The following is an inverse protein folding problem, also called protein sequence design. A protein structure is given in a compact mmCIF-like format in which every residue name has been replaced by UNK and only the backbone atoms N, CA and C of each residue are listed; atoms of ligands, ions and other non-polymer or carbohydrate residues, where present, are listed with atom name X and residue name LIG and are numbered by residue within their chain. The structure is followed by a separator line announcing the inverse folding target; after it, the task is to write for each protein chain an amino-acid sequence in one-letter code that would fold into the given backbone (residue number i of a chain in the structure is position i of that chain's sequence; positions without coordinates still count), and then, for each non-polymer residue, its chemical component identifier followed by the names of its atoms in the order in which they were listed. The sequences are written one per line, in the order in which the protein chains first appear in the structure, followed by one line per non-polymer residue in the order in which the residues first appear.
data_IF_711043065421
#
_entry.id   IF_711043065421
#
_cell.length_a   1.000
_cell.length_b   1.000
_cell.length_c   1.000
_cell.angle_alpha   90.00
_cell.angle_beta   90.00
_cell.angle_gamma   90.00
#
_symmetry.space_group_name_H-M   'P 1'
#
loop_
_entity.id
_entity.type
_entity.pdbx_description
1 polymer ?
#
# COMPACT_ATOMS: atom_id res chain seq x y z
N UNK A 1 18.63 53.47 -18.37
CA UNK A 1 19.98 52.39 -17.02
C UNK A 1 18.78 52.03 -15.84
N UNK A 2 18.24 50.90 -16.07
CA UNK A 2 18.35 50.11 -14.86
C UNK A 2 19.17 49.10 -14.21
N UNK A 3 19.60 49.02 -13.04
CA UNK A 3 20.94 48.41 -12.44
C UNK A 3 19.37 46.92 -11.55
N UNK A 4 20.10 45.94 -12.45
CA UNK A 4 19.39 44.95 -11.33
C UNK A 4 20.06 44.39 -10.43
N UNK A 5 19.93 44.09 -9.51
CA UNK A 5 19.93 43.82 -7.70
C UNK A 5 21.14 42.64 -7.86
N UNK A 6 22.51 42.76 -7.33
CA UNK A 6 23.48 40.91 -7.15
C UNK A 6 22.53 40.71 -6.13
N UNK A 7 22.52 39.42 -6.21
CA UNK A 7 21.77 38.45 -4.97
C UNK A 7 23.37 37.67 -4.60
N UNK A 8 23.75 37.77 -3.23
CA UNK A 8 24.73 37.20 -3.22
C UNK A 8 24.21 36.33 -2.34
N UNK A 9 24.80 34.91 -2.43
CA UNK A 9 24.46 33.79 -2.05
C UNK A 9 25.29 33.73 -0.68
N UNK A 10 24.45 33.68 -0.14
CA UNK A 10 25.45 33.91 1.78
C UNK A 10 25.46 32.32 2.08
N UNK A 11 26.50 31.94 1.97
CA UNK A 11 28.00 30.64 1.80
C UNK A 11 27.65 29.73 3.41
N UNK A 12 26.95 30.59 4.15
CA UNK A 12 27.32 30.29 5.67
C UNK A 12 25.94 29.64 6.47
N UNK A 13 25.40 28.17 6.24
CA UNK A 13 24.26 27.76 7.39
C UNK A 13 24.43 26.34 6.59
N UNK A 14 24.81 25.18 6.93
CA UNK A 14 25.35 24.15 7.30
C UNK A 14 25.99 23.58 8.13
N UNK A 15 26.02 23.88 9.74
CA UNK A 15 26.40 23.32 10.94
C UNK A 15 25.03 22.61 11.68
N UNK A 16 24.89 21.34 11.34
CA UNK A 16 23.84 21.06 12.31
C UNK A 16 23.03 19.63 11.50
N UNK A 17 23.56 18.53 12.30
CA UNK A 17 22.80 17.33 11.97
C UNK A 17 22.64 16.97 10.70
N UNK A 18 23.15 16.07 9.90
CA UNK A 18 23.21 15.45 9.08
C UNK A 18 21.87 15.27 8.03
N UNK A 19 20.92 16.35 7.92
CA UNK A 19 20.68 16.93 7.48
C UNK A 19 20.43 17.69 5.75
N UNK A 20 20.91 17.49 5.01
CA UNK A 20 21.14 18.14 3.51
C UNK A 20 19.53 18.51 2.85
N UNK A 21 19.70 19.78 3.00
CA UNK A 21 18.32 20.24 1.96
C UNK A 21 18.76 20.31 0.64
N UNK A 22 18.61 20.47 -0.22
CA UNK A 22 18.61 20.26 -1.87
C UNK A 22 17.66 21.51 -2.13
N UNK A 23 17.23 22.82 -2.71
CA UNK A 23 16.78 23.29 -3.50
C UNK A 23 17.31 23.37 -4.92
N UNK A 24 16.19 22.67 -5.92
CA UNK A 24 16.67 22.74 -6.91
C UNK A 24 14.84 22.21 -7.57
N UNK A 25 14.51 23.08 -9.24
CA UNK A 25 13.37 22.56 -9.57
C UNK A 25 12.49 21.24 -10.16
N UNK A 26 13.55 20.10 -9.94
CA UNK A 26 13.58 18.95 -9.45
C UNK A 26 12.24 18.51 -8.64
N UNK A 27 11.73 17.59 -8.43
CA UNK A 27 10.79 16.89 -7.51
C UNK A 27 11.82 15.74 -7.02
N UNK A 28 12.37 16.33 -5.25
CA UNK A 28 13.43 15.68 -4.82
C UNK A 28 11.56 15.35 -3.40
N UNK A 29 12.14 14.09 -2.69
CA UNK A 29 11.27 13.69 -1.44
C UNK A 29 12.27 13.01 -0.69
N UNK A 30 12.52 13.98 0.46
CA UNK A 30 13.43 13.09 1.65
C UNK A 30 13.03 12.87 2.65
N UNK A 31 12.90 11.30 3.14
CA UNK A 31 12.33 10.26 3.33
C UNK A 31 13.03 10.14 4.73
N UNK A 32 12.80 11.08 6.26
CA UNK A 32 12.82 10.40 7.35
C UNK A 32 14.20 9.74 7.72
N UNK A 33 14.25 9.54 9.17
CA UNK A 33 15.97 9.02 9.45
C UNK A 33 16.45 8.19 8.82
N UNK A 34 16.57 7.83 7.69
CA UNK A 34 17.56 6.95 7.06
C UNK A 34 17.40 7.89 5.45
N UNK A 35 18.62 8.42 5.44
CA UNK A 35 19.38 8.95 4.41
C UNK A 35 19.08 8.31 3.00
N UNK A 36 17.35 8.52 2.30
CA UNK A 36 16.97 7.97 1.15
C UNK A 36 16.35 9.45 0.54
N UNK A 37 17.05 9.80 -0.64
CA UNK A 37 16.45 10.30 -1.72
C UNK A 37 16.21 10.21 -2.68
N UNK A 38 14.76 10.48 -3.01
CA UNK A 38 14.12 9.89 -4.17
C UNK A 38 14.17 10.84 -5.10
N UNK A 39 14.55 10.57 -6.32
CA UNK A 39 14.77 11.53 -7.55
C UNK A 39 14.32 10.53 -8.77
N UNK A 40 13.09 11.31 -9.45
CA UNK A 40 12.47 10.97 -10.75
C UNK A 40 12.03 11.77 -11.80
N UNK A 41 11.71 11.81 -13.27
CA UNK A 41 10.75 12.33 -13.48
C UNK A 41 10.16 11.07 -14.35
N UNK A 42 8.64 11.06 -14.62
CA UNK A 42 7.36 10.28 -14.82
C UNK A 42 7.40 8.93 -14.64
N UNK A 43 8.76 8.31 -15.06
CA UNK A 43 9.01 6.66 -15.39
C UNK A 43 10.24 6.10 -14.79
N UNK A 44 10.51 6.62 -13.62
CA UNK A 44 11.99 6.14 -13.07
C UNK A 44 11.75 6.92 -11.50
N UNK A 45 11.54 5.96 -10.49
CA UNK A 45 12.16 6.22 -9.25
C UNK A 45 13.37 5.75 -8.75
N UNK A 46 13.92 7.22 -8.48
CA UNK A 46 15.42 6.97 -7.84
C UNK A 46 15.93 6.83 -6.52
N UNK A 47 15.90 5.58 -5.92
CA UNK A 47 16.89 6.33 -4.44
C UNK A 47 18.23 6.23 -4.64
N UNK A 48 18.49 7.36 -4.39
CA UNK A 48 19.62 7.94 -3.88
C UNK A 48 20.64 7.45 -2.38
N UNK A 49 20.95 6.32 -2.82
CA UNK A 49 21.96 6.06 -1.20
C UNK A 49 23.24 6.97 -1.19
N UNK A 50 23.47 8.10 -0.22
CA UNK A 50 24.74 8.75 -0.56
C UNK A 50 25.94 7.46 -0.19
N UNK A 51 26.49 7.47 -1.41
CA UNK A 51 27.99 6.58 -0.98
C UNK A 51 28.87 7.47 -0.08
N UNK A 52 28.75 7.06 0.88
CA UNK A 52 29.87 7.73 1.71
C UNK A 52 31.27 6.77 1.20
N UNK A 53 32.08 7.07 0.65
CA UNK A 53 32.95 6.09 0.36
C UNK A 53 34.23 5.97 1.67
N UNK A 54 33.86 5.90 2.82
CA UNK A 54 34.46 5.68 4.04
C UNK A 54 33.43 4.66 5.30
N UNK A 55 32.50 4.42 4.48
CA UNK A 55 31.72 3.19 5.33
C UNK A 55 31.40 1.33 4.56
N UNK A 56 32.89 1.40 4.00
CA UNK A 56 32.89 0.16 3.51
C UNK A 56 33.21 -1.02 4.39
N UNK A 57 32.35 -1.29 5.82
CA UNK A 57 32.24 -2.44 6.61
C UNK A 57 31.16 -2.09 7.28
N UNK A 58 30.21 -1.09 7.01
CA UNK A 58 28.61 -1.27 7.51
C UNK A 58 28.22 -2.34 6.52
N UNK A 59 27.44 -3.53 7.35
CA UNK A 59 26.76 -4.50 6.62
C UNK A 59 25.37 -3.62 5.84
N UNK A 60 25.34 -3.99 4.08
CA UNK A 60 24.80 -2.89 3.45
C UNK A 60 23.18 -3.24 3.95
N UNK A 61 22.35 -2.19 4.68
CA UNK A 61 21.21 -2.29 5.33
C UNK A 61 19.69 -2.77 3.82
N UNK A 62 19.44 -3.54 3.76
CA UNK A 62 18.69 -4.16 2.78
C UNK A 62 17.14 -3.40 3.04
N UNK A 63 16.68 -2.40 2.15
CA UNK A 63 15.88 -1.39 2.60
C UNK A 63 14.62 -2.20 2.94
N UNK A 64 13.74 -1.69 3.67
CA UNK A 64 12.38 -2.83 4.05
C UNK A 64 11.25 -2.79 2.96
N UNK A 65 11.05 -2.01 2.56
CA UNK A 65 10.25 -2.37 1.10
C UNK A 65 10.84 -2.41 -0.21
N UNK A 66 12.25 -2.56 -0.21
CA UNK A 66 12.81 -3.24 -1.69
C UNK A 66 12.33 -3.92 -2.25
N UNK A 67 12.12 -5.69 -1.42
CA UNK A 67 11.68 -6.50 -2.05
C UNK A 67 9.75 -6.45 -2.97
N UNK A 68 9.41 -5.56 -1.48
CA UNK A 68 7.75 -5.00 -2.29
C UNK A 68 7.77 -4.11 -3.05
N UNK A 69 9.09 -3.63 -3.77
CA UNK A 69 8.72 -2.50 -5.01
C UNK A 69 8.91 -3.53 -6.59
N UNK A 70 8.82 -5.15 -6.44
CA UNK A 70 8.14 -5.28 -7.45
C UNK A 70 7.27 -5.14 -8.41
N UNK A 71 6.79 -5.34 -9.38
CA UNK A 71 5.70 -5.05 -10.12
C UNK A 71 4.70 -4.49 -9.14
N UNK A 72 3.81 -3.48 -9.50
CA UNK A 72 2.69 -3.11 -9.40
C UNK A 72 2.22 -2.15 -9.87
N UNK A 73 2.70 -1.89 -10.83
CA UNK A 73 2.66 -0.54 -11.88
C UNK A 73 1.46 -0.86 -12.81
N UNK A 74 0.83 -1.34 -12.83
CA UNK A 74 -0.82 -1.35 -13.27
C UNK A 74 -1.37 -0.78 -12.32
N UNK A 75 -1.66 -1.26 -10.63
CA UNK A 75 -2.20 -0.67 -9.58
C UNK A 75 -1.85 0.78 -9.60
N UNK A 76 -0.81 1.52 -9.86
CA UNK A 76 -0.03 2.28 -9.63
C UNK A 76 -0.12 3.32 -10.74
N UNK A 77 -0.61 2.79 -11.84
CA UNK A 77 -0.64 3.86 -12.98
C UNK A 77 -2.37 4.20 -12.79
N UNK A 78 -3.35 3.15 -12.35
CA UNK A 78 -4.55 3.40 -12.59
C UNK A 78 -4.91 4.38 -11.72
N UNK A 79 -4.47 3.94 -10.22
CA UNK A 79 -4.61 5.22 -9.22
C UNK A 79 -3.83 6.64 -9.60
N UNK A 80 -2.93 6.62 -9.78
CA UNK A 80 -2.72 8.11 -10.47
C UNK A 80 -3.37 8.80 -11.49
N UNK A 81 -4.17 7.61 -13.02
CA UNK A 81 -4.95 8.45 -13.64
C UNK A 81 -6.58 9.08 -13.03
N UNK A 82 -6.52 8.17 -12.02
CA UNK A 82 -8.24 8.18 -11.21
C UNK A 82 -7.52 9.27 -10.51
N UNK A 83 -6.60 9.34 -9.92
CA UNK A 83 -6.78 10.71 -8.64
C UNK A 83 -6.59 11.99 -9.43
N UNK A 84 -5.58 11.80 -10.62
CA UNK A 84 -5.50 13.03 -11.03
C UNK A 84 -6.62 13.67 -12.26
N UNK A 85 -7.52 12.40 -12.62
CA UNK A 85 -8.90 12.86 -13.09
C UNK A 85 -9.88 13.35 -11.80
N UNK A 86 -9.98 12.85 -10.86
CA UNK A 86 -10.81 13.36 -9.30
C UNK A 86 -10.26 14.14 -8.86
N UNK A 87 -8.96 14.53 -8.96
CA UNK A 87 -8.72 16.35 -8.17
C UNK A 87 -9.33 17.32 -9.14
N UNK A 88 -9.39 17.09 -10.58
CA UNK A 88 -9.52 18.40 -11.39
C UNK A 88 -11.23 18.64 -11.07
N UNK A 89 -12.38 17.68 -10.53
CA UNK A 89 -13.87 17.80 -10.28
C UNK A 89 -13.99 18.99 -8.72
N UNK A 90 -14.05 19.83 -9.13
CA UNK A 90 -14.95 20.69 -7.71
C UNK A 90 -15.85 20.35 -7.49
N UNK A 91 -16.38 20.23 -5.95
CA UNK A 91 -15.56 20.31 -4.74
C UNK A 91 -14.64 19.43 -4.60
N UNK A 92 -14.05 19.26 -3.64
CA UNK A 92 -13.12 18.19 -3.40
C UNK A 92 -14.26 17.37 -2.03
N UNK A 93 -14.38 16.11 -2.79
CA UNK A 93 -15.25 15.45 -2.23
C UNK A 93 -13.83 13.94 -1.77
N UNK A 94 -14.59 13.02 -0.32
CA UNK A 94 -13.74 11.69 -0.19
C UNK A 94 -12.94 10.91 -0.94
N UNK A 95 -11.84 10.42 -1.35
CA UNK A 95 -11.48 9.97 -2.53
C UNK A 95 -11.43 8.53 -1.94
N UNK A 96 -12.19 7.45 -2.10
CA UNK A 96 -12.97 5.74 -1.72
C UNK A 96 -11.61 5.15 -2.73
N UNK A 97 -10.64 4.72 -2.46
CA UNK A 97 -9.71 3.66 -3.20
C UNK A 97 -9.82 2.20 -2.72
N UNK A 98 -10.88 1.59 -3.32
CA UNK A 98 -10.75 -0.40 -3.06
C UNK A 98 -9.34 -1.10 -3.87
N UNK A 99 -8.42 -1.53 -2.76
CA UNK A 99 -7.54 -2.48 -2.75
C UNK A 99 -7.89 -3.71 -2.75
N UNK A 100 -7.83 -4.59 -3.57
CA UNK A 100 -8.17 -5.83 -3.00
C UNK A 100 -7.45 -7.36 -3.91
N UNK A 101 -7.52 -8.48 -3.23
CA UNK A 101 -6.59 -9.22 -3.70
C UNK A 101 -6.86 -10.39 -2.68
N UNK A 102 -6.14 -11.50 -2.91
CA UNK A 102 -6.10 -12.33 -1.70
C UNK A 102 -4.79 -12.30 -0.50
N UNK A 103 -4.94 -12.76 0.67
CA UNK A 103 -4.29 -12.70 1.77
C UNK A 103 -3.21 -12.51 1.63
N UNK A 104 -2.18 -13.00 0.45
CA UNK A 104 -0.92 -13.22 0.34
C UNK A 104 0.16 -12.34 -0.59
N UNK A 105 -0.70 -10.95 -0.87
CA UNK A 105 -0.24 -10.08 -1.64
C UNK A 105 0.25 -8.58 -1.43
N UNK A 106 0.71 -9.23 0.28
CA UNK A 106 1.33 -8.28 0.75
C UNK A 106 0.12 -6.38 0.80
N UNK A 107 -1.09 -6.77 1.02
CA UNK A 107 -1.35 -5.52 0.95
C UNK A 107 -1.32 -4.31 1.59
N UNK A 108 -0.85 -4.59 2.84
CA UNK A 108 0.07 -3.22 3.86
C UNK A 108 1.23 -2.98 3.42
N UNK A 109 1.73 -3.13 3.02
CA UNK A 109 3.24 -2.83 1.84
C UNK A 109 2.83 -2.31 0.58
N UNK A 110 1.55 -2.70 -0.19
CA UNK A 110 1.45 -1.49 -1.20
C UNK A 110 0.79 -0.58 -0.29
N UNK A 111 0.24 -0.75 0.16
CA UNK A 111 -0.22 0.73 0.88
C UNK A 111 0.91 1.39 1.67
N UNK A 112 1.85 1.00 2.46
CA UNK A 112 2.97 1.68 2.47
C UNK A 112 3.38 2.32 1.05
N UNK A 113 3.87 1.64 0.29
CA UNK A 113 4.25 2.26 -1.03
C UNK A 113 3.18 3.58 -1.54
N UNK A 114 2.44 3.18 -1.70
CA UNK A 114 1.58 4.25 -1.85
C UNK A 114 1.18 5.19 -1.28
N UNK A 115 1.77 5.26 0.36
CA UNK A 115 1.54 6.18 1.49
C UNK A 115 2.90 7.15 0.97
N UNK A 116 3.66 6.55 1.31
CA UNK A 116 5.41 7.14 1.28
C UNK A 116 5.85 7.38 0.19
N UNK A 117 5.18 7.02 -0.99
CA UNK A 117 6.06 7.27 -2.39
C UNK A 117 5.06 7.85 -3.53
N UNK A 118 4.34 7.11 -3.49
CA UNK A 118 3.28 7.70 -4.70
C UNK A 118 2.48 8.68 -4.76
N UNK A 119 1.71 8.56 -3.81
CA UNK A 119 0.29 10.02 -3.34
C UNK A 119 1.55 10.85 -2.92
N UNK A 120 2.47 11.20 -2.23
CA UNK A 120 2.66 12.94 -1.64
C UNK A 120 3.40 13.00 -3.13
N UNK A 121 4.13 12.70 -4.01
CA UNK A 121 4.29 12.90 -5.44
C UNK A 121 2.96 13.31 -5.93
N UNK A 122 1.83 12.30 -6.16
CA UNK A 122 0.44 13.17 -6.87
C UNK A 122 0.19 13.86 -6.24
N UNK A 123 -0.02 13.94 -5.44
CA UNK A 123 -0.38 15.36 -4.48
C UNK A 123 0.39 16.45 -4.46
N UNK A 124 1.28 16.57 -4.60
CA UNK A 124 2.64 17.66 -4.59
C UNK A 124 2.63 18.14 -3.25
N UNK A 125 3.00 17.10 -1.90
CA UNK A 125 2.92 17.10 -0.77
C UNK A 125 4.27 16.32 -0.10
N UNK A 126 5.16 17.00 0.39
CA UNK A 126 6.15 16.18 0.91
C UNK A 126 6.01 15.10 2.12
N UNK A 127 4.87 15.22 2.74
CA UNK A 127 4.02 14.14 3.33
C UNK A 127 2.69 14.10 4.36
N UNK A 128 2.01 13.03 4.25
CA UNK A 128 1.10 12.69 4.47
C UNK A 128 0.13 11.83 5.61
N UNK A 129 -0.55 12.33 6.57
CA UNK A 129 -1.14 12.03 7.83
C UNK A 129 -1.52 10.51 7.75
N UNK A 130 -1.27 9.38 8.14
CA UNK A 130 -2.11 8.10 7.86
C UNK A 130 -2.60 7.64 8.96
N UNK A 131 -3.62 7.32 8.79
CA UNK A 131 -4.46 6.52 10.22
C UNK A 131 -4.84 5.44 10.03
N UNK A 132 -5.18 4.26 10.81
CA UNK A 132 -5.56 3.57 10.63
C UNK A 132 -7.02 3.12 11.16
N UNK A 133 -8.04 2.77 10.22
CA UNK A 133 -9.38 2.29 11.11
C UNK A 133 -9.77 1.44 10.89
N UNK A 134 -9.67 0.52 11.99
CA UNK A 134 -10.07 -0.39 12.44
C UNK A 134 -11.47 -1.27 12.28
N UNK A 135 -11.44 -2.46 11.19
CA UNK A 135 -12.87 -2.52 10.88
C UNK A 135 -13.74 -2.75 11.77
N UNK A 136 -15.16 -2.90 11.67
CA UNK A 136 -16.49 -2.86 12.20
C UNK A 136 -16.11 -4.31 12.85
N UNK A 137 -16.14 -4.51 14.40
CA UNK A 137 -17.04 -5.95 14.30
C UNK A 137 -18.38 -6.38 13.95
N UNK A 138 -18.82 -7.47 14.14
CA UNK A 138 -19.90 -8.45 13.80
C UNK A 138 -21.01 -7.21 14.37
N UNK A 139 -21.47 -6.45 13.75
CA UNK A 139 -23.14 -5.66 14.09
C UNK A 139 -24.51 -6.30 13.37
N UNK A 140 -25.42 -5.84 14.52
CA UNK A 140 -26.54 -6.33 13.56
C UNK A 140 -27.37 -5.41 12.75
N UNK A 141 -26.80 -4.08 12.70
CA UNK A 141 -27.62 -2.95 11.96
C UNK A 141 -26.29 -1.96 11.69
N UNK A 142 -26.78 -1.26 10.68
CA UNK A 142 -25.89 -0.05 10.12
C UNK A 142 -25.30 1.19 11.33
N UNK A 143 -27.00 1.66 12.28
CA UNK A 143 -26.70 2.88 13.34
C UNK A 143 -25.26 2.01 13.60
N UNK A 144 -25.20 0.75 14.74
CA UNK A 144 -24.42 0.30 15.41
C UNK A 144 -23.16 0.38 14.64
N UNK A 145 -22.71 0.22 13.22
CA UNK A 145 -21.55 0.19 12.42
C UNK A 145 -21.11 1.95 12.16
N UNK A 146 -22.21 2.49 11.93
CA UNK A 146 -22.13 4.46 12.02
C UNK A 146 -21.22 4.82 13.66
N UNK A 147 -21.99 3.92 14.32
CA UNK A 147 -21.65 4.73 15.53
C UNK A 147 -20.28 4.58 16.07
N UNK A 148 -19.71 3.11 15.83
CA UNK A 148 -18.68 2.77 15.85
C UNK A 148 -17.54 3.42 15.30
N UNK A 149 -17.72 3.21 13.68
CA UNK A 149 -16.49 4.16 12.98
C UNK A 149 -16.65 5.52 13.29
N UNK A 150 -17.63 5.78 13.77
CA UNK A 150 -17.40 7.60 14.07
C UNK A 150 -16.64 7.75 15.32
N UNK A 151 -17.09 6.66 16.32
CA UNK A 151 -16.24 6.78 17.66
C UNK A 151 -14.65 6.43 17.75
N UNK A 152 -14.37 5.60 16.73
CA UNK A 152 -12.83 5.31 16.29
C UNK A 152 -12.14 6.51 15.78
N UNK A 153 -12.69 7.07 14.33
CA UNK A 153 -12.36 8.44 13.80
C UNK A 153 -12.29 9.08 15.50
N UNK A 154 -12.90 9.47 15.72
CA UNK A 154 -13.15 10.36 16.96
C UNK A 154 -11.55 9.86 17.99
N UNK A 155 -11.75 9.00 18.30
CA UNK A 155 -10.71 8.19 18.84
C UNK A 155 -8.85 8.60 18.35
N UNK A 156 -9.49 8.28 17.33
CA UNK A 156 -8.21 7.73 16.32
C UNK A 156 -7.18 9.58 15.77
N UNK A 157 -8.35 10.27 15.00
CA UNK A 157 -7.67 11.77 14.97
C UNK A 157 -8.01 12.82 15.33
N UNK A 158 -9.14 12.83 16.75
CA UNK A 158 -9.31 14.48 17.39
C UNK A 158 -8.52 13.44 18.96
N UNK A 159 -8.61 12.14 19.41
CA UNK A 159 -7.90 11.83 20.63
C UNK A 159 -8.98 12.06 21.55
N UNK A 160 -10.63 11.76 21.22
CA UNK A 160 -11.60 11.33 22.36
C UNK A 160 -12.34 10.35 22.11
N UNK A 161 -13.20 9.86 22.73
CA UNK A 161 -13.93 8.57 22.81
C UNK A 161 -14.84 8.76 22.31
N UNK A 162 -15.72 9.99 21.79
CA UNK A 162 -16.59 10.88 20.95
C UNK A 162 -16.51 11.74 20.38
N UNK A 163 -16.74 12.13 19.02
CA UNK A 163 -17.41 13.50 18.56
C UNK A 163 -18.13 13.50 17.19
N UNK A 164 -19.11 14.72 17.42
CA UNK A 164 -19.81 14.58 16.36
C UNK A 164 -19.36 14.16 14.51
N UNK A 165 -20.02 14.17 13.61
CA UNK A 165 -19.28 14.28 11.76
C UNK A 165 -18.40 16.02 12.17
N UNK A 166 -19.51 16.64 12.55
CA UNK A 166 -18.83 18.17 12.25
C UNK A 166 -17.41 18.47 13.54
N UNK A 167 -17.51 17.99 13.92
CA UNK A 167 -16.00 18.12 14.84
C UNK A 167 -15.32 17.62 14.03
N UNK A 168 -15.49 15.77 13.73
CA UNK A 168 -14.53 15.35 12.79
C UNK A 168 -13.81 16.11 11.36
N UNK A 169 -14.69 16.40 10.54
CA UNK A 169 -15.04 17.37 9.32
C UNK A 169 -14.18 18.23 9.86
N UNK A 170 -14.25 19.21 10.72
CA UNK A 170 -13.49 19.92 11.35
C UNK A 170 -12.29 20.25 10.96
N UNK A 171 -11.64 18.76 11.92
CA UNK A 171 -10.28 18.60 11.99
C UNK A 171 -9.94 18.19 10.90
N UNK A 172 -10.43 17.61 9.48
CA UNK A 172 -10.44 17.58 8.50
C UNK A 172 -9.61 18.54 7.75
N UNK A 173 -10.69 19.77 7.90
CA UNK A 173 -11.01 20.75 7.20
C UNK A 173 -9.39 22.08 7.69
N UNK A 174 -9.18 21.45 9.15
CA UNK A 174 -8.33 22.46 9.30
C UNK A 174 -6.19 21.49 9.22
N UNK A 175 -6.90 20.03 8.89
CA UNK A 175 -5.27 19.96 8.29
C UNK A 175 -4.56 21.06 7.47
N UNK A 176 -3.56 20.80 7.85
CA UNK A 176 -2.19 21.51 6.32
C UNK A 176 -1.76 20.58 5.36
N UNK A 177 -2.04 19.21 5.59
CA UNK A 177 -1.23 18.50 5.00
C UNK A 177 -2.41 17.23 4.07
N UNK A 178 -2.79 16.55 3.50
CA UNK A 178 -4.03 15.67 3.22
C UNK A 178 -3.81 14.12 4.10
N UNK A 179 -4.93 13.51 4.41
CA UNK A 179 -4.81 12.77 5.29
C UNK A 179 -5.23 11.29 4.23
N UNK A 180 -5.11 10.53 4.64
CA UNK A 180 -5.20 8.71 4.52
C UNK A 180 -5.43 8.34 5.73
N UNK A 181 -6.79 7.78 5.53
CA UNK A 181 -7.38 6.43 6.47
C UNK A 181 -7.41 5.30 5.76
N UNK A 182 -6.85 4.57 6.22
CA UNK A 182 -7.01 2.65 6.06
C UNK A 182 -7.59 2.09 6.85
N UNK A 183 -8.79 0.96 6.16
CA UNK A 183 -8.94 -0.32 7.20
C UNK A 183 -8.65 -1.31 6.12
N UNK A 184 -9.04 -2.76 6.52
CA UNK A 184 -8.19 -3.68 6.41
C UNK A 184 -9.53 -4.51 6.50
N UNK A 185 -10.84 -5.31 5.64
CA UNK A 185 -11.61 -6.06 5.25
C UNK A 185 -10.98 -7.43 5.29
N UNK A 186 -10.95 -8.53 6.29
CA UNK A 186 -10.88 -10.07 5.71
C UNK A 186 -12.18 -10.58 5.48
N UNK A 187 -12.40 -11.16 4.04
CA UNK A 187 -13.37 -11.79 3.89
C UNK A 187 -14.16 -13.38 4.97
N UNK A 188 -13.91 -13.60 5.89
CA UNK A 188 -13.76 -14.26 7.06
C UNK A 188 -14.56 -13.47 7.60
N UNK A 189 -14.21 -12.46 8.03
CA UNK A 189 -15.22 -11.84 8.76
C UNK A 189 -16.28 -11.74 8.40
N UNK A 190 -16.45 -11.50 6.98
CA UNK A 190 -17.52 -10.75 5.98
C UNK A 190 -18.83 -12.07 6.16
N UNK A 191 -18.41 -13.51 6.32
CA UNK A 191 -18.94 -14.45 6.03
C UNK A 191 -20.48 -14.48 6.94
N UNK A 192 -21.20 -13.36 7.51
CA UNK A 192 -22.46 -13.99 8.08
C UNK A 192 -23.11 -12.25 7.73
N UNK A 193 -22.56 -10.94 7.54
CA UNK A 193 -22.78 -9.90 6.87
C UNK A 193 -22.50 -9.37 5.30
N UNK A 194 -22.82 -10.99 3.96
CA UNK A 194 -21.94 -10.83 3.33
C UNK A 194 -21.70 -10.19 1.88
N UNK A 195 -22.80 -8.92 1.78
CA UNK A 195 -22.94 -7.93 1.06
C UNK A 195 -23.36 -6.37 2.30
N UNK A 196 -23.01 -6.43 2.71
CA UNK A 196 -23.54 -4.94 3.64
C UNK A 196 -22.38 -4.14 4.20
N UNK A 197 -21.63 -4.72 4.90
CA UNK A 197 -20.44 -4.06 5.30
C UNK A 197 -19.37 -3.30 4.41
N UNK A 198 -19.27 -3.42 3.03
CA UNK A 198 -18.81 -2.59 2.41
C UNK A 198 -19.48 -1.33 2.08
N UNK A 199 -20.87 -1.96 1.44
CA UNK A 199 -22.33 -1.29 1.59
C UNK A 199 -22.06 0.24 2.73
N UNK A 200 -22.35 -0.47 3.87
CA UNK A 200 -22.28 0.17 5.08
C UNK A 200 -21.19 0.99 5.23
N UNK A 201 -19.98 0.50 4.92
CA UNK A 201 -18.73 1.52 5.25
C UNK A 201 -18.94 2.77 4.31
N UNK A 202 -19.01 2.48 3.01
CA UNK A 202 -19.31 3.82 1.84
C UNK A 202 -20.29 4.36 2.44
N UNK A 203 -21.87 4.12 3.12
CA UNK A 203 -22.78 5.24 3.09
C UNK A 203 -22.33 5.94 4.26
N UNK A 204 -21.33 5.11 5.56
CA UNK A 204 -21.11 5.77 6.70
C UNK A 204 -19.81 7.09 6.23
N UNK A 205 -18.91 6.78 4.87
CA UNK A 205 -18.54 8.02 4.45
C UNK A 205 -18.87 8.80 3.73
N UNK A 206 -20.27 8.69 2.94
CA UNK A 206 -20.72 9.39 2.22
C UNK A 206 -21.99 10.66 2.96
N UNK A 207 -21.89 10.30 4.45
CA UNK A 207 -22.52 11.10 5.76
C UNK A 207 -21.63 12.02 6.01
N UNK A 208 -20.16 11.97 5.77
CA UNK A 208 -19.55 13.03 6.43
C UNK A 208 -19.81 14.56 5.53
N UNK A 209 -19.93 15.81 5.85
CA UNK A 209 -19.86 16.93 5.55
C UNK A 209 -19.20 17.19 4.03
N UNK A 210 -19.94 17.91 2.88
CA UNK A 210 -19.38 17.73 1.82
C UNK A 210 -18.16 18.39 0.79
N UNK A 211 -17.71 19.82 2.85
CA UNK A 211 -16.74 20.30 2.06
C UNK A 211 -15.48 19.98 3.25
N UNK A 212 -14.78 19.37 2.63
CA UNK A 212 -13.25 19.12 2.92
C UNK A 212 -12.43 19.72 1.85
N UNK A 213 -11.86 20.64 2.75
CA UNK A 213 -10.76 21.36 1.51
C UNK A 213 -9.72 20.92 1.55
N UNK A 214 -9.30 19.72 2.11
CA UNK A 214 -7.80 18.92 1.58
C UNK A 214 -8.21 18.11 1.34
N UNK A 215 -7.58 16.77 0.41
CA UNK A 215 -7.11 15.65 -0.02
C UNK A 215 -7.54 14.70 1.39
N UNK A 216 -8.93 14.12 1.39
CA UNK A 216 -8.82 13.05 2.05
C UNK A 216 -9.40 11.76 1.42
N UNK A 217 -8.42 10.74 1.44
CA UNK A 217 -8.32 9.53 0.60
C UNK A 217 -8.22 8.38 1.64
N UNK A 218 -9.39 8.00 1.57
CA UNK A 218 -10.07 6.56 2.38
C UNK A 218 -9.36 5.46 1.59
N UNK A 219 -8.47 4.09 1.85
CA UNK A 219 -8.29 3.42 1.60
C UNK A 219 -8.95 1.97 2.03
N UNK A 220 -9.91 1.37 1.31
CA UNK A 220 -10.33 0.01 1.79
C UNK A 220 -9.43 -1.26 1.58
N UNK A 221 -8.77 -1.61 1.97
CA UNK A 221 -8.46 -2.62 2.03
C UNK A 221 -9.10 -4.40 1.90
N UNK A 222 -9.22 -5.08 0.99
CA UNK A 222 -10.18 -6.19 0.97
C UNK A 222 -9.51 -7.60 0.63
N UNK A 223 -9.11 -8.19 1.81
CA UNK A 223 -8.08 -9.74 1.75
C UNK A 223 -9.02 -10.98 1.48
N UNK A 224 -9.29 -11.45 0.20
CA UNK A 224 -9.52 -12.68 0.33
C UNK A 224 -8.93 -14.21 0.48
N UNK A 225 -9.90 -14.40 1.90
CA UNK A 225 -8.93 -15.67 2.47
C UNK A 225 -8.72 -16.52 1.73
N UNK A 226 -7.54 -17.38 1.31
CA UNK A 226 -7.22 -18.62 0.88
C UNK A 226 -6.67 -19.59 2.05
N UNK A 227 -6.97 -20.85 2.17
CA UNK A 227 -6.76 -21.26 2.90
C UNK A 227 -5.42 -22.03 2.66
N UNK A 228 -4.62 -21.38 2.69
CA UNK A 228 -3.29 -22.11 2.37
C UNK A 228 -2.73 -22.73 3.98
N UNK A 229 -2.73 -24.07 3.43
CA UNK A 229 -2.28 -24.84 5.22
C UNK A 229 -1.20 -24.25 5.47
N UNK A 230 -1.03 -23.17 6.98
CA UNK A 230 0.31 -23.67 7.60
C UNK A 230 0.23 -24.64 7.86
N UNK A 231 2.05 -24.99 7.55
CA UNK A 231 2.17 -25.98 8.19
C UNK A 231 2.65 -25.65 10.20
N UNK A 232 1.45 -26.43 10.54
CA UNK A 232 1.16 -26.58 11.77
C UNK A 232 1.80 -27.88 12.61
N UNK A 233 3.07 -27.85 12.59
CA UNK A 233 3.86 -29.09 13.53
C UNK A 233 3.01 -29.66 14.56
N UNK A 234 2.88 -31.11 13.92
CA UNK A 234 2.34 -32.05 14.55
C UNK A 234 0.95 -32.24 15.89
N UNK A 235 -0.45 -32.26 15.16
CA UNK A 235 -1.29 -32.35 16.44
C UNK A 235 -1.99 -33.80 15.81
N UNK A 236 -2.16 -34.26 17.04
CA UNK A 236 -2.39 -35.85 17.06
C UNK A 236 -3.68 -36.39 16.11
N UNK A 237 -3.81 -37.52 15.87
CA UNK A 237 -4.55 -38.31 15.03
C UNK A 237 -6.32 -38.58 15.89
N UNK A 238 -6.81 -37.64 15.63
CA UNK A 238 -8.27 -37.62 15.39
C UNK A 238 -8.93 -37.63 14.13
N UNK A 239 -9.58 -38.68 13.59
CA UNK A 239 -9.99 -38.79 12.29
C UNK A 239 -10.07 -38.05 11.09
N UNK A 240 -8.62 -38.40 10.13
CA UNK A 240 -8.44 -37.74 9.05
C UNK A 240 -9.78 -37.62 8.35
N UNK A 241 -10.95 -38.29 8.02
CA UNK A 241 -12.01 -38.67 7.30
C UNK A 241 -12.58 -36.74 7.48
N UNK A 242 -13.08 -36.57 9.07
CA UNK A 242 -13.76 -35.46 9.35
C UNK A 242 -12.91 -34.11 9.54
N UNK A 243 -11.88 -34.53 9.21
CA UNK A 243 -10.64 -33.34 9.26
C UNK A 243 -10.94 -32.93 7.80
N UNK A 244 -11.41 -33.59 6.37
CA UNK A 244 -11.16 -34.00 4.89
C UNK A 244 -12.49 -33.27 4.78
N UNK A 245 -13.63 -33.76 5.29
CA UNK A 245 -14.93 -33.28 4.80
C UNK A 245 -15.05 -31.71 5.43
N UNK A 246 -14.69 -31.88 6.67
CA UNK A 246 -14.54 -29.98 6.76
C UNK A 246 -14.03 -29.40 5.95
N UNK A 247 -13.05 -29.46 5.83
CA UNK A 247 -11.77 -28.81 4.96
C UNK A 247 -12.55 -28.31 3.21
N UNK A 248 -13.15 -29.38 2.96
CA UNK A 248 -13.86 -28.98 1.35
C UNK A 248 -15.24 -28.63 1.91
N UNK A 249 -16.10 -28.58 3.02
CA UNK A 249 -17.28 -27.18 2.75
C UNK A 249 -16.46 -25.84 3.48
N UNK A 250 -15.58 -25.90 4.29
CA UNK A 250 -15.22 -24.70 4.52
C UNK A 250 -14.45 -24.05 3.43
N UNK A 251 -13.88 -24.57 2.03
CA UNK A 251 -13.13 -24.17 1.44
C UNK A 251 -14.49 -23.60 0.47
N UNK A 252 -14.76 -24.24 -0.28
CA UNK A 252 -16.50 -23.74 -0.92
C UNK A 252 -16.95 -22.58 -0.07
N UNK A 253 -17.02 -22.78 0.78
CA UNK A 253 -17.86 -21.50 1.53
C UNK A 253 -16.60 -20.02 1.20
N UNK A 254 -15.40 -20.18 1.53
CA UNK A 254 -14.71 -19.13 1.19
C UNK A 254 -14.22 -18.37 -0.09
N UNK A 255 -14.66 -19.75 -1.20
CA UNK A 255 -14.75 -18.84 -2.72
C UNK A 255 -15.74 -18.57 -2.82
N UNK A 256 -17.33 -18.83 -2.22
CA UNK A 256 -18.16 -17.88 -2.61
C UNK A 256 -18.55 -16.79 -1.84
N UNK A 257 -17.87 -16.54 -0.85
CA UNK A 257 -18.22 -15.22 -0.33
C UNK A 257 -16.81 -14.34 -0.75
N UNK A 258 -15.85 -15.14 -1.31
CA UNK A 258 -14.85 -14.15 -2.22
C UNK A 258 -15.70 -13.24 -3.54
N UNK A 259 -16.12 -14.54 -3.67
CA UNK A 259 -16.23 -14.67 -5.66
C UNK A 259 -17.99 -13.18 -5.25
N UNK A 260 -19.15 -13.47 -4.31
CA UNK A 260 -19.60 -12.58 -3.58
C UNK A 260 -19.09 -10.86 -3.59
N UNK A 261 -17.59 -10.79 -2.65
CA UNK A 261 -17.09 -9.63 -2.78
C UNK A 261 -16.87 -8.97 -3.65
N UNK A 262 -16.16 -9.83 -4.84
CA UNK A 262 -15.39 -9.56 -6.28
C UNK A 262 -16.49 -9.25 -6.63
N UNK A 263 -17.69 -9.99 -6.97
CA UNK A 263 -18.68 -8.99 -7.97
C UNK A 263 -18.96 -7.60 -6.97
N UNK A 264 -19.46 -7.49 -6.02
CA UNK A 264 -20.13 -5.96 -5.65
C UNK A 264 -18.62 -5.08 -6.05
N UNK A 265 -17.61 -4.98 -5.88
CA UNK A 265 -16.26 -4.56 -6.23
C UNK A 265 -16.31 -4.03 -7.64
N UNK A 266 -16.83 -5.53 -8.67
CA UNK A 266 -16.48 -4.99 -10.47
C UNK A 266 -18.12 -4.00 -10.22
N UNK A 267 -19.13 -4.64 -9.65
CA UNK A 267 -20.13 -3.55 -9.60
C UNK A 267 -20.30 -2.14 -9.18
N UNK A 268 -19.08 -1.73 -8.42
CA UNK A 268 -18.68 -0.45 -7.88
C UNK A 268 -17.82 0.07 -8.86
N UNK A 269 -16.89 -0.65 -9.64
CA UNK A 269 -15.98 -0.14 -10.72
C UNK A 269 -17.00 0.01 -11.92
N UNK A 270 -17.54 -0.70 -12.33
CA UNK A 270 -18.45 -0.46 -13.24
C UNK A 270 -19.69 0.42 -12.96
N UNK A 271 -20.06 1.16 -12.04
CA UNK A 271 -20.64 2.14 -11.80
C UNK A 271 -20.15 3.44 -11.58
N UNK A 272 -18.85 3.86 -11.75
CA UNK A 272 -18.07 4.76 -10.98
C UNK A 272 -18.81 4.82 -9.79
N UNK A 273 -19.12 4.46 -9.13
CA UNK A 273 -20.13 4.72 -7.10
C UNK A 273 -21.05 6.05 -7.81
N UNK A 274 -21.68 5.45 -8.48
CA UNK A 274 -23.05 6.46 -8.65
C UNK A 274 -24.01 6.36 -8.04
N UNK A 275 -24.26 4.98 -7.11
CA UNK A 275 -24.96 5.51 -5.81
C UNK A 275 -24.71 5.68 -4.08
N UNK A 276 -23.22 6.49 -4.86
CA UNK A 276 -22.61 7.52 -3.85
C UNK A 276 -22.34 8.47 -3.58
N UNK A 277 -23.16 9.11 -4.63
CA UNK A 277 -22.92 10.17 -5.15
C UNK A 277 -21.80 11.56 -4.56
N UNK A 278 -21.64 11.58 -3.33
CA UNK A 278 -20.99 12.49 -2.31
C UNK A 278 -19.55 11.74 -2.01
N UNK A 279 -19.53 10.57 -2.48
CA UNK A 279 -17.89 10.23 -2.70
C UNK A 279 -17.29 10.11 -4.07
N UNK A 280 -15.94 10.30 -4.33
CA UNK A 280 -15.16 10.00 -5.49
C UNK A 280 -14.45 8.57 -5.61
N UNK A 281 -15.10 7.44 -5.82
CA UNK A 281 -14.36 6.40 -5.75
C UNK A 281 -13.09 5.36 -7.05
N UNK A 282 -12.80 4.81 -6.37
CA UNK A 282 -11.82 4.07 -7.69
C UNK A 282 -11.71 2.35 -7.04
N UNK A 283 -11.51 1.69 -7.90
CA UNK A 283 -11.46 0.28 -7.47
C UNK A 283 -9.84 0.03 -8.16
N UNK A 284 -8.93 -0.31 -7.61
CA UNK A 284 -7.57 -0.70 -8.80
C UNK A 284 -8.04 -2.71 -9.23
N UNK A 285 -6.72 -2.21 -9.95
CA UNK A 285 -7.14 -3.78 -10.44
C UNK A 285 -6.52 -4.57 -9.42
N UNK A 286 -7.01 -5.90 -9.24
CA UNK A 286 -6.93 -6.95 -8.49
C UNK A 286 -5.24 -7.18 -8.12
N UNK A 287 -5.32 -6.89 -6.82
CA UNK A 287 -3.55 -7.73 -6.69
C UNK A 287 -3.02 -9.09 -6.67
N UNK A 288 -2.55 -9.35 -7.57
CA UNK A 288 -2.28 -11.19 -8.23
C UNK A 288 -0.73 -11.30 -7.79
N UNK A 289 -0.68 -12.57 -8.10
CA UNK A 289 0.60 -13.29 -7.89
C UNK A 289 1.99 -12.40 -8.69
N UNK A 290 3.05 -12.08 -8.57
CA UNK A 290 4.11 -11.97 -9.90
C UNK A 290 4.24 -12.37 -10.08
N UNK A 291 4.94 -12.47 -11.36
CA UNK A 291 5.07 -13.26 -12.37
C UNK A 291 6.62 -13.13 -12.52
N UNK A 292 7.56 -13.92 -13.00
CA UNK A 292 9.27 -13.71 -13.44
C UNK A 292 9.99 -12.87 -13.43
N UNK A 293 8.74 -12.23 -15.30
CA UNK A 293 9.23 -10.92 -15.80
C UNK A 293 9.46 -9.80 -15.03
N UNK A 294 8.10 -9.48 -14.02
CA UNK A 294 8.22 -8.64 -13.18
C UNK A 294 9.63 -8.37 -12.31
N UNK A 295 9.58 -9.67 -11.51
CA UNK A 295 10.87 -9.83 -10.74
C UNK A 295 12.43 -9.62 -11.40
N UNK A 296 12.32 -10.19 -12.52
CA UNK A 296 13.94 -9.87 -13.66
C UNK A 296 13.84 -8.39 -13.81
N UNK A 297 12.96 -7.56 -14.43
CA UNK A 297 12.64 -6.45 -14.72
C UNK A 297 13.05 -5.54 -13.51
N UNK A 298 12.35 -6.04 -11.82
CA UNK A 298 12.72 -5.25 -10.98
C UNK A 298 14.42 -5.31 -10.67
N UNK A 299 14.84 -6.42 -10.90
CA UNK A 299 16.32 -6.37 -10.51
C UNK A 299 17.23 -5.54 -11.55
N UNK A 300 16.83 -4.93 -12.39
CA UNK A 300 17.57 -4.54 -13.62
C UNK A 300 17.40 -2.78 -13.58
N UNK A 301 15.94 -2.63 -12.68
CA UNK A 301 15.53 -1.21 -11.99
C UNK A 301 16.95 -0.78 -11.01
N UNK A 302 17.67 0.86 -11.54
CA UNK A 302 18.67 0.80 -10.85
C UNK A 302 18.88 1.38 -9.60
N UNK A 303 17.25 1.60 -8.84
CA UNK A 303 17.25 1.81 -7.24
C UNK A 303 17.70 0.23 -6.98
N UNK A 304 17.44 -0.85 -7.64
CA UNK A 304 17.66 -2.03 -6.75
C UNK A 304 19.38 -2.36 -7.49
N UNK A 305 19.81 -1.87 -8.80
CA UNK A 305 21.07 -2.17 -8.98
C UNK A 305 22.02 -1.31 -7.77
N UNK A 306 21.70 -0.13 -7.48
CA UNK A 306 22.47 0.54 -6.18
C UNK A 306 22.52 0.24 -4.72
N UNK A 307 21.47 -0.98 -4.86
CA UNK A 307 21.55 -1.43 -3.44
C UNK A 307 22.73 -2.67 -3.31
N UNK A 308 22.20 -3.61 -4.74
CA UNK A 308 22.95 -4.91 -4.73
C UNK A 308 23.92 -4.94 -5.51
N UNK A 309 24.49 -3.67 -6.12
CA UNK A 309 25.23 -3.95 -7.30
C UNK A 309 25.32 -4.06 -8.59
N UNK A 310 25.74 -3.98 -9.70
CA UNK A 310 25.82 -4.75 -11.33
C UNK A 310 26.34 -6.12 -11.33
N UNK A 311 27.78 -6.50 -10.61
CA UNK A 311 28.18 -7.49 -10.39
C UNK A 311 27.56 -8.61 -9.88
N UNK A 312 26.23 -8.20 -8.76
CA UNK A 312 25.36 -9.70 -8.38
C UNK A 312 23.93 -9.41 -9.27
N UNK A 313 23.60 -8.21 -10.16
CA UNK A 313 22.51 -8.43 -11.07
C UNK A 313 22.27 -10.23 -11.53
N UNK A 314 23.24 -10.49 -12.12
CA UNK A 314 22.99 -11.53 -12.92
C UNK A 314 23.02 -13.02 -12.22
N UNK A 315 23.90 -12.71 -11.00
CA UNK A 315 23.97 -13.84 -10.14
C UNK A 315 22.43 -13.76 -9.61
N UNK A 316 21.85 -12.60 -9.04
CA UNK A 316 20.49 -12.62 -8.60
C UNK A 316 19.41 -13.14 -9.58
N UNK A 317 19.57 -12.92 -11.10
CA UNK A 317 19.01 -12.73 -11.88
C UNK A 317 18.87 -14.96 -12.07
N UNK A 318 20.07 -15.09 -11.66
CA UNK A 318 19.84 -17.31 -11.99
C UNK A 318 19.54 -17.24 -11.28
N UNK A 319 19.23 -16.87 -9.49
CA UNK A 319 18.80 -17.37 -8.14
C UNK A 319 17.29 -17.31 -8.46
N UNK A 320 16.73 -16.09 -9.13
CA UNK A 320 15.26 -15.87 -9.17
C UNK A 320 15.08 -17.00 -10.33
N UNK A 321 15.27 -16.97 -11.41
CA UNK A 321 14.71 -18.20 -12.11
C UNK A 321 14.82 -19.74 -11.87
N UNK A 322 15.43 -19.52 -11.38
CA UNK A 322 15.55 -20.86 -10.01
C UNK A 322 14.58 -21.21 -9.42
N UNK A 323 14.82 -20.34 -8.43
CA UNK A 323 13.35 -19.77 -7.87
C UNK A 323 11.60 -20.01 -8.36
N UNK A 324 11.53 -19.24 -9.76
CA UNK A 324 10.23 -19.67 -10.23
C UNK A 324 10.46 -20.71 -10.72
N UNK A 325 11.59 -21.94 -11.15
CA UNK A 325 11.06 -23.12 -11.42
C UNK A 325 10.77 -24.31 -10.47
N UNK A 326 11.26 -23.72 -9.32
CA UNK A 326 11.06 -24.94 -8.07
C UNK A 326 9.55 -24.48 -7.79
N UNK A 327 9.05 -23.25 -7.45
CA UNK A 327 7.56 -22.81 -7.09
C UNK A 327 7.02 -22.92 -8.09
N UNK A 328 7.06 -23.41 -9.63
CA UNK A 328 5.77 -24.20 -10.61
C UNK A 328 6.28 -25.60 -10.64
N UNK A 329 7.24 -26.05 -10.65
CA UNK A 329 7.28 -27.25 -10.11
C UNK A 329 6.42 -28.13 -8.99
N UNK A 330 6.52 -27.22 -8.26
CA UNK A 330 5.56 -27.26 -6.66
C UNK A 330 4.32 -26.98 -5.90
N UNK A 331 3.98 -25.74 -6.97
CA UNK A 331 2.79 -25.75 -6.53
C UNK A 331 1.42 -25.06 -8.06
N UNK A 332 2.07 -25.89 -9.50
CA UNK A 332 1.82 -25.73 -10.74
C UNK A 332 1.18 -24.18 -11.08
N UNK A 333 2.12 -23.42 -10.35
CA UNK A 333 1.51 -22.15 -10.57
C UNK A 333 3.02 -21.39 -11.21
N UNK A 334 2.87 -20.54 -12.17
CA UNK A 334 3.94 -19.31 -12.69
C UNK A 334 4.01 -18.27 -12.17
N UNK A 335 3.20 -17.70 -11.13
CA UNK A 335 3.12 -16.71 -10.45
C UNK A 335 3.50 -16.98 -9.05
N UNK A 336 3.87 -16.33 -8.15
CA UNK A 336 4.45 -16.47 -6.73
C UNK A 336 3.95 -15.53 -6.16
N UNK A 337 2.75 -15.71 -4.96
CA UNK A 337 2.15 -14.85 -4.18
C UNK A 337 3.18 -13.71 -3.44
N UNK A 338 3.03 -12.22 -3.43
CA UNK A 338 3.94 -11.40 -3.13
C UNK A 338 4.40 -11.39 -1.80
N UNK A 339 4.17 -12.12 -0.41
CA UNK A 339 4.28 -12.55 0.68
C UNK A 339 5.43 -13.48 0.23
N UNK A 340 5.00 -14.59 -0.66
CA UNK A 340 6.07 -15.78 -0.59
C UNK A 340 7.63 -15.21 -1.06
N UNK A 341 7.43 -14.40 -1.90
CA UNK A 341 8.09 -13.59 -2.86
C UNK A 341 9.00 -12.91 -2.12
N UNK A 342 8.57 -11.96 -1.73
CA UNK A 342 9.22 -11.29 -0.62
C UNK A 342 9.99 -12.05 0.29
N UNK A 343 9.89 -12.69 1.05
CA UNK A 343 10.54 -13.28 1.69
C UNK A 343 11.70 -14.14 1.17
N UNK A 344 11.72 -14.96 0.29
CA UNK A 344 12.46 -15.31 -0.43
C UNK A 344 13.68 -14.61 -1.22
N UNK A 345 12.63 -13.55 -1.87
CA UNK A 345 14.10 -12.33 -2.03
C UNK A 345 14.63 -11.82 -1.36
N UNK A 346 13.94 -11.25 0.46
CA UNK A 346 15.50 -11.17 1.05
C UNK A 346 16.46 -12.24 1.74
N UNK A 347 15.78 -13.36 1.61
CA UNK A 347 16.95 -14.51 2.26
C UNK A 347 17.85 -14.27 0.71
N UNK A 348 17.48 -14.17 -0.62
CA UNK A 348 18.65 -14.24 -1.85
C UNK A 348 19.62 -12.64 -1.54
N UNK A 349 18.69 -11.98 -1.00
CA UNK A 349 19.65 -10.65 -1.09
C UNK A 349 20.68 -10.63 0.24
N UNK A 350 20.21 -11.05 1.56
CA UNK A 350 20.74 -11.48 2.48
C UNK A 350 22.10 -12.37 2.06
N UNK A 351 21.63 -13.38 1.51
CA UNK A 351 23.07 -14.48 1.08
C UNK A 351 24.13 -13.79 -0.39
N UNK A 352 23.24 -13.06 -0.68
CA UNK A 352 24.65 -12.55 -2.04
C UNK A 352 24.86 -11.17 -1.62
N UNK A 353 24.59 -10.19 -0.03
CA UNK A 353 25.39 -9.23 0.55
C UNK A 353 26.52 -10.29 1.68
N UNK A 354 25.86 -11.12 1.82
CA UNK A 354 27.30 -11.88 2.67
C UNK A 354 27.99 -12.51 2.34
N UNK A 355 27.99 -12.30 0.77
CA UNK A 355 29.24 -13.27 -0.10
C UNK A 355 30.44 -11.98 -0.23
N UNK A 356 30.37 -11.20 -0.15
CA UNK A 356 31.27 -9.72 -0.46
C UNK A 356 32.00 -9.76 0.88
N UNK A 357 31.95 -10.09 1.91
CA UNK A 357 32.67 -9.76 3.25
C UNK A 357 33.34 -10.61 3.63
#
# INVERSE_FOLDING_TARGET
MSQSPDISLNKNALQGNENSALQGNENQAILGNSNTVLYGDYNQIQFVVPINKKLQQQQRKIPPLLPYLVNRSQQEHELEKSIKKLMQKAPLSPIICIIHGDEFQSHDKFLERLHTVLLPRLLGQDSIKKYYLPSPPKFKNYHEISDYLRNRLAEIVIKRNSASLEEINGFFNKSPIPILIHTCLLTEQLQKQESEILHNLLNFWQTLPIQINQNLIICILIQYQTRRKKRTKKSNKISLFLRFVRYFFNLDRYQRVNQKISQQIELLSQSNFDKFNRLSGLVLPELTGINRGDVEDWVRMEYTQNVIGEAMADKLLKEIRELFYEWEEKHSSNTIPMDDLAENLIKLLKSNLSDEG
#
